data_IF_594685913116
#
_entry.id   IF_594685913116
#
_cell.length_a   1.000
_cell.length_b   1.000
_cell.length_c   1.000
_cell.angle_alpha   90.00
_cell.angle_beta   90.00
_cell.angle_gamma   90.00
#
_symmetry.space_group_name_H-M   'P 1'
#
loop_
_entity.id
_entity.type
_entity.pdbx_description
1 polymer ?
#
# COMPACT_ATOMS: atom_id res chain seq x y z
N UNK A 1 -0.89 0.83 18.06
CA UNK A 1 -1.30 1.03 16.78
C UNK A 1 0.09 1.38 16.10
N UNK A 2 0.78 0.82 14.72
CA UNK A 2 2.13 0.82 14.70
C UNK A 2 2.10 1.21 13.13
N UNK A 3 2.33 2.78 13.17
CA UNK A 3 2.74 3.61 12.03
C UNK A 3 1.68 4.36 11.31
N UNK A 4 1.81 5.37 10.60
CA UNK A 4 2.18 6.81 10.74
C UNK A 4 2.92 7.27 9.02
N UNK A 5 2.13 8.75 8.87
CA UNK A 5 2.22 9.31 8.27
C UNK A 5 4.36 9.86 7.12
N UNK A 6 5.29 9.10 8.47
CA UNK A 6 6.46 9.04 7.92
C UNK A 6 6.37 7.95 6.68
N UNK A 7 5.97 7.01 6.56
CA UNK A 7 6.27 6.11 5.56
C UNK A 7 6.01 6.45 4.10
N UNK A 8 4.89 7.78 4.01
CA UNK A 8 4.17 7.83 2.55
C UNK A 8 5.70 8.83 2.67
N UNK A 9 5.80 9.77 3.33
CA UNK A 9 7.05 10.26 2.89
C UNK A 9 8.64 9.52 2.29
N UNK A 10 8.55 9.13 2.87
CA UNK A 10 9.48 7.91 2.55
C UNK A 10 9.49 7.36 1.47
N UNK A 11 8.35 7.37 0.92
CA UNK A 11 7.94 6.29 -0.18
C UNK A 11 8.21 7.71 -1.25
N UNK A 12 7.64 8.05 -0.70
CA UNK A 12 7.88 9.44 -2.10
C UNK A 12 9.45 9.79 -2.65
N UNK A 13 9.96 10.56 -1.28
CA UNK A 13 11.51 10.40 -1.37
C UNK A 13 12.29 9.21 -2.28
N UNK A 14 11.69 7.81 -1.83
CA UNK A 14 12.65 6.76 -2.37
C UNK A 14 12.40 6.58 -3.81
N UNK A 15 10.88 6.85 -4.63
CA UNK A 15 10.78 6.81 -5.87
C UNK A 15 11.62 8.00 -6.12
N UNK A 16 11.63 9.68 -6.04
CA UNK A 16 12.14 10.56 -6.73
C UNK A 16 13.93 10.20 -6.12
N UNK A 17 14.28 9.32 -5.31
CA UNK A 17 15.59 8.80 -5.73
C UNK A 17 16.24 7.69 -6.82
N UNK A 18 15.09 7.20 -7.60
CA UNK A 18 15.73 5.75 -8.49
C UNK A 18 16.52 5.17 -7.62
N UNK A 19 16.01 4.46 -6.57
CA UNK A 19 16.74 3.23 -6.13
C UNK A 19 16.52 2.30 -7.05
N UNK A 20 17.16 1.55 -7.64
CA UNK A 20 17.05 -0.09 -8.21
C UNK A 20 16.53 -1.16 -7.59
N UNK A 21 14.81 -1.16 -8.05
CA UNK A 21 14.16 -1.96 -7.18
C UNK A 21 12.84 -1.56 -6.72
N UNK A 22 12.22 -0.29 -7.20
CA UNK A 22 11.08 -0.02 -6.87
C UNK A 22 10.73 0.23 -8.39
N UNK A 23 9.96 -0.50 -8.77
CA UNK A 23 9.22 -1.06 -10.34
C UNK A 23 7.73 0.05 -10.46
N UNK A 24 7.45 0.23 -9.16
CA UNK A 24 5.90 0.82 -9.79
C UNK A 24 6.15 1.87 -8.57
N UNK A 25 4.86 3.46 -9.30
CA UNK A 25 4.75 4.24 -8.42
C UNK A 25 4.04 3.42 -7.23
N UNK A 26 4.13 4.21 -5.86
CA UNK A 26 3.66 3.72 -4.89
C UNK A 26 4.42 2.34 -4.11
N UNK A 27 5.88 2.24 -4.35
CA UNK A 27 6.23 1.21 -4.06
C UNK A 27 7.36 1.86 -3.18
N UNK A 28 6.76 0.82 -1.85
CA UNK A 28 8.27 1.57 -0.66
C UNK A 28 8.84 0.47 -0.02
N UNK A 29 10.34 0.52 -0.02
CA UNK A 29 10.98 -0.34 0.65
C UNK A 29 11.25 0.45 2.31
N UNK A 30 11.20 -0.34 3.26
CA UNK A 30 11.05 0.21 4.59
C UNK A 30 12.08 -0.33 5.20
N UNK A 31 13.48 0.04 5.62
CA UNK A 31 14.38 -1.19 6.27
C UNK A 31 13.81 -1.14 7.94
N UNK A 32 14.07 -2.17 7.88
CA UNK A 32 13.92 -3.21 9.35
C UNK A 32 15.04 -3.86 9.87
N UNK A 33 15.54 -3.32 11.33
CA UNK A 33 16.97 -3.87 11.13
C UNK A 33 16.18 -4.91 12.20
N UNK A 34 16.80 -6.24 12.32
CA UNK A 34 16.89 -7.49 13.29
C UNK A 34 18.34 -7.97 13.43
N UNK A 35 18.72 -8.56 14.47
CA UNK A 35 20.02 -9.08 14.93
C UNK A 35 21.05 -8.60 14.36
N UNK A 36 21.41 -7.43 13.83
CA UNK A 36 22.65 -6.95 13.11
C UNK A 36 22.09 -6.71 11.52
N UNK A 37 21.39 -7.42 10.82
CA UNK A 37 21.14 -7.41 9.49
C UNK A 37 19.77 -6.39 9.06
N UNK A 38 19.97 -5.59 8.54
CA UNK A 38 18.79 -4.55 7.91
C UNK A 38 17.41 -5.88 6.38
N UNK A 39 16.73 -5.76 6.98
CA UNK A 39 15.63 -6.41 5.95
C UNK A 39 14.81 -4.99 5.50
N UNK A 40 14.56 -4.99 3.78
CA UNK A 40 13.84 -4.52 3.57
C UNK A 40 12.42 -5.12 3.12
N UNK A 41 11.43 -4.18 4.04
CA UNK A 41 10.02 -4.55 4.05
C UNK A 41 9.59 -3.74 3.13
N UNK A 42 8.43 -4.35 1.52
CA UNK A 42 8.23 -4.18 0.31
C UNK A 42 6.87 -3.74 1.01
N UNK A 43 6.05 -2.52 0.91
CA UNK A 43 5.06 -1.67 1.00
C UNK A 43 4.54 -1.76 -0.54
N UNK A 44 3.35 -1.82 -1.79
CA UNK A 44 2.59 -1.28 -2.29
C UNK A 44 1.64 -0.24 -1.94
N UNK A 45 1.43 1.07 -2.22
CA UNK A 45 0.79 1.73 -1.70
C UNK A 45 -0.16 2.21 -2.70
N UNK A 46 -1.20 0.94 -2.54
CA UNK A 46 -2.77 1.14 -3.45
C UNK A 46 -3.08 2.51 -3.22
N UNK A 47 -3.71 2.55 -4.41
CA UNK A 47 -4.76 3.88 -4.80
C UNK A 47 -6.00 3.17 -4.24
N UNK A 48 -7.34 3.71 -4.32
CA UNK A 48 -8.69 3.53 -4.38
C UNK A 48 -9.04 2.43 -5.72
N UNK A 49 -8.29 2.86 -6.61
CA UNK A 49 -8.37 2.70 -7.99
C UNK A 49 -7.53 1.36 -8.22
N UNK A 50 -6.78 1.43 -8.19
CA UNK A 50 -5.52 0.36 -8.60
C UNK A 50 -6.12 -0.72 -8.27
N UNK A 51 -6.31 -1.02 -6.52
CA UNK A 51 -7.16 -1.85 -5.51
C UNK A 51 -8.20 -2.30 -5.94
N UNK A 52 -9.19 -1.42 -6.76
CA UNK A 52 -10.29 -1.88 -7.44
C UNK A 52 -10.44 -2.92 -8.44
N UNK A 53 -9.17 -1.73 -9.11
CA UNK A 53 -9.31 -3.08 -10.57
C UNK A 53 -8.21 -4.04 -10.25
N UNK A 54 -7.17 -4.04 -9.76
CA UNK A 54 -6.58 -5.54 -9.38
C UNK A 54 -7.40 -6.58 -8.53
N UNK A 55 -8.54 -6.39 -7.66
CA UNK A 55 -9.67 -7.26 -7.29
C UNK A 55 -10.38 -7.79 -8.53
N UNK A 56 -10.65 -6.87 -9.32
CA UNK A 56 -11.78 -6.92 -10.36
C UNK A 56 -11.42 -7.73 -11.97
N UNK A 57 -10.33 -7.32 -11.76
CA UNK A 57 -9.32 -8.38 -12.87
C UNK A 57 -9.02 -9.89 -12.27
N UNK A 58 -8.67 -10.12 -11.29
CA UNK A 58 -8.70 -11.75 -11.00
C UNK A 58 -10.33 -12.18 -10.69
N UNK A 59 -11.25 -11.71 -11.01
CA UNK A 59 -12.57 -12.17 -11.03
C UNK A 59 -13.82 -11.94 -10.13
N UNK A 60 -13.14 -11.35 -9.37
CA UNK A 60 -14.06 -10.79 -8.17
C UNK A 60 -14.74 -9.57 -8.23
N UNK A 61 -15.67 -9.87 -7.99
CA UNK A 61 -17.15 -8.63 -7.57
C UNK A 61 -16.85 -8.10 -6.30
N UNK A 62 -16.74 -6.29 -6.16
CA UNK A 62 -16.91 -6.13 -4.85
C UNK A 62 -17.99 -5.26 -4.79
N UNK A 63 -18.31 -6.47 -3.77
CA UNK A 63 -19.73 -6.08 -2.56
C UNK A 63 -19.38 -4.59 -2.36
N UNK A 64 -18.76 -4.34 -1.15
CA UNK A 64 -18.18 -3.02 -0.52
C UNK A 64 -16.63 -3.16 -0.81
N UNK A 65 -16.64 -1.76 -0.38
CA UNK A 65 -15.11 -0.96 -0.38
C UNK A 65 -15.32 0.10 0.55
N UNK A 66 -14.55 0.26 1.65
CA UNK A 66 -14.25 1.45 2.41
C UNK A 66 -12.81 1.38 2.96
N UNK A 67 -12.82 2.75 3.81
CA UNK A 67 -11.40 3.55 4.29
C UNK A 67 -11.47 3.08 5.94
N UNK A 68 -10.35 2.27 6.36
CA UNK A 68 -10.86 1.52 7.46
C UNK A 68 -9.49 2.62 8.77
N UNK A 69 -10.29 3.22 9.44
CA UNK A 69 -9.46 4.04 10.73
C UNK A 69 -10.35 5.73 10.82
N UNK A 70 -9.80 6.92 11.26
CA UNK A 70 -9.60 7.98 11.28
C UNK A 70 -9.21 8.36 9.88
N UNK A 71 -10.19 9.27 9.02
CA UNK A 71 -10.33 9.85 8.03
C UNK A 71 -8.85 10.99 8.51
N UNK A 72 -7.80 10.84 7.44
CA UNK A 72 -6.74 11.58 7.38
C UNK A 72 -7.20 12.73 6.36
N UNK A 73 -6.55 14.03 6.70
CA UNK A 73 -7.40 15.14 5.30
C UNK A 73 -6.86 14.79 4.19
N UNK A 74 -5.67 13.87 3.24
CA UNK A 74 -5.25 13.74 2.27
C UNK A 74 -5.03 12.53 1.90
N UNK A 75 -4.72 10.85 2.87
CA UNK A 75 -4.62 10.07 2.51
C UNK A 75 -5.62 8.53 3.17
N UNK A 76 -5.94 8.29 2.84
CA UNK A 76 -6.42 7.04 3.53
C UNK A 76 -5.95 5.99 4.20
N UNK A 77 -5.49 5.64 5.66
CA UNK A 77 -4.89 4.71 5.85
C UNK A 77 -4.67 3.05 5.49
N UNK A 78 -6.23 2.46 5.24
CA UNK A 78 -6.58 1.68 4.73
C UNK A 78 -7.66 1.44 4.36
N UNK A 79 -7.54 0.25 3.26
CA UNK A 79 -8.72 -0.18 2.38
C UNK A 79 -9.28 -1.22 3.55
N UNK A 80 -10.77 -1.64 3.30
CA UNK A 80 -11.17 -3.05 3.84
C UNK A 80 -12.47 -2.99 2.83
N UNK A 81 -12.06 -4.03 1.82
CA UNK A 81 -13.44 -4.57 0.51
C UNK A 81 -13.44 -5.60 1.04
N UNK A 82 -15.23 -6.09 0.91
CA UNK A 82 -15.60 -7.01 0.70
C UNK A 82 -16.12 -7.55 -0.32
N UNK A 83 -15.65 -8.71 -1.33
CA UNK A 83 -15.95 -9.10 -2.88
C UNK A 83 -16.22 -10.54 -2.53
N UNK A 84 -16.46 -10.94 -3.27
CA UNK A 84 -17.34 -12.27 -3.99
C UNK A 84 -16.67 -12.93 -5.25
N UNK A 85 -16.27 -13.87 -4.98
CA UNK A 85 -15.30 -14.46 -6.70
C UNK A 85 -16.47 -14.89 -7.04
N UNK A 86 -16.33 -14.83 -8.43
CA UNK A 86 -17.07 -14.66 -9.59
C UNK A 86 -17.22 -16.38 -9.99
N UNK A 87 -17.50 -17.26 -10.22
CA UNK A 87 -17.34 -18.86 -10.28
C UNK A 87 -17.75 -18.63 -11.98
#
# INVERSE_FOLDING_TARGET
SRYQPRFLIKAILQLMRRRNGVLEFGDVLVPWRRKGTTYYRYYHLFTKKELREHITSVGFKISRLHILGRRYIVIPRNYAVLAEKVC
#
